data_IF_867107703322
#
_entry.id   IF_867107703322
#
_cell.length_a   1.000
_cell.length_b   1.000
_cell.length_c   1.000
_cell.angle_alpha   90.00
_cell.angle_beta   90.00
_cell.angle_gamma   90.00
#
_symmetry.space_group_name_H-M   'P 1'
#
loop_
_entity.id
_entity.type
_entity.pdbx_description
1 polymer ?
#
# COMPACT_ATOMS: atom_id res chain seq x y z
N UNK A 1 33.58 6.26 7.56
CA UNK A 1 32.23 6.59 8.88
C UNK A 1 32.03 7.79 7.65
N UNK A 2 30.88 7.67 7.04
CA UNK A 2 30.11 8.66 6.20
C UNK A 2 28.72 8.25 6.82
N UNK A 3 28.85 9.84 7.00
CA UNK A 3 27.62 10.41 7.32
C UNK A 3 26.19 10.68 5.86
N UNK A 4 25.46 9.61 6.97
CA UNK A 4 24.42 9.67 6.30
C UNK A 4 23.71 11.18 6.11
N UNK A 5 23.30 11.58 4.94
CA UNK A 5 22.50 12.79 4.54
C UNK A 5 21.33 12.81 4.62
N UNK A 6 20.83 13.27 6.03
CA UNK A 6 19.16 13.08 6.17
C UNK A 6 18.22 14.76 4.90
N UNK A 7 18.18 13.68 3.46
CA UNK A 7 17.53 15.24 3.03
C UNK A 7 15.80 14.67 3.41
N UNK A 8 15.68 16.44 3.73
CA UNK A 8 14.31 16.11 3.95
C UNK A 8 13.11 16.21 2.84
N UNK A 9 12.14 15.84 3.33
CA UNK A 9 10.91 15.36 2.81
C UNK A 9 10.01 16.72 3.12
N UNK A 10 8.71 17.10 2.08
CA UNK A 10 7.99 18.15 1.98
C UNK A 10 7.02 17.83 3.92
N UNK A 11 7.28 18.59 4.23
CA UNK A 11 6.69 18.29 6.06
C UNK A 11 5.15 18.52 5.26
N UNK A 12 4.43 16.91 5.59
CA UNK A 12 2.69 17.06 6.25
C UNK A 12 2.67 18.62 7.37
N UNK A 13 1.52 19.12 7.24
CA UNK A 13 1.54 20.33 7.55
C UNK A 13 1.68 20.45 9.59
N UNK A 14 2.18 21.05 9.90
CA UNK A 14 2.51 21.19 11.22
C UNK A 14 3.33 19.98 12.33
N UNK A 15 4.57 19.99 11.24
CA UNK A 15 5.72 19.33 11.91
C UNK A 15 5.90 18.08 11.81
N UNK A 16 4.96 17.54 11.39
CA UNK A 16 5.12 15.97 11.15
C UNK A 16 6.16 16.08 9.49
N UNK A 17 7.26 14.43 9.81
CA UNK A 17 8.09 14.45 8.56
C UNK A 17 8.07 12.94 8.80
N UNK A 18 7.54 12.75 7.29
CA UNK A 18 7.29 10.98 7.00
C UNK A 18 8.69 11.46 5.83
N UNK A 19 9.49 10.47 6.02
CA UNK A 19 10.92 10.24 5.01
C UNK A 19 10.24 9.69 3.78
N UNK A 20 9.47 8.75 3.66
CA UNK A 20 9.07 8.06 2.47
C UNK A 20 7.98 7.79 2.49
N UNK A 21 7.15 7.76 0.92
CA UNK A 21 5.80 7.49 0.97
C UNK A 21 5.63 6.31 -0.02
N UNK A 22 4.89 5.32 0.58
CA UNK A 22 5.00 4.05 -0.44
C UNK A 22 3.75 3.59 -0.42
N UNK A 23 3.22 3.52 -1.98
CA UNK A 23 1.96 3.70 -2.34
C UNK A 23 1.89 1.73 -2.47
N UNK A 24 0.57 1.56 -2.39
CA UNK A 24 0.14 0.25 -2.86
C UNK A 24 -0.92 -0.13 -3.85
N UNK A 25 -0.91 -0.40 -4.45
CA UNK A 25 -1.69 -0.18 -5.89
C UNK A 25 -2.25 -1.38 -6.61
N UNK A 26 -3.09 -1.46 -7.03
CA UNK A 26 -3.72 -3.13 -8.07
C UNK A 26 -4.91 -2.59 -8.96
N UNK A 27 -4.83 -3.09 -10.39
CA UNK A 27 -5.76 -3.05 -11.13
C UNK A 27 -6.81 -3.35 -11.19
N UNK A 28 -7.23 -3.80 -10.61
CA UNK A 28 -8.98 -4.37 -9.94
C UNK A 28 -8.66 -4.78 -8.64
N UNK A 29 -10.21 -5.03 -8.60
CA UNK A 29 -10.54 -5.07 -6.42
C UNK A 29 -10.07 -6.78 -6.56
N UNK A 30 -10.34 -7.00 -5.73
CA UNK A 30 -10.45 -8.79 -4.94
C UNK A 30 -8.72 -9.30 -5.45
N UNK A 31 -7.72 -9.09 -5.51
CA UNK A 31 -6.21 -9.12 -5.76
C UNK A 31 -5.80 -9.60 -4.71
N UNK A 32 -6.07 -8.45 -3.49
CA UNK A 32 -5.67 -8.69 -1.93
C UNK A 32 -4.80 -7.40 -1.68
N UNK A 33 -4.72 -6.54 -2.46
CA UNK A 33 -3.92 -5.11 -2.08
C UNK A 33 -3.49 -4.30 -0.63
N UNK A 34 -4.64 -4.43 -0.02
CA UNK A 34 -5.19 -4.31 1.13
C UNK A 34 -3.84 -4.92 2.37
N UNK A 35 -4.40 -6.29 1.91
CA UNK A 35 -3.31 -7.58 2.64
C UNK A 35 -2.25 -6.84 2.42
N UNK A 36 -1.42 -7.08 1.01
CA UNK A 36 -0.34 -6.61 0.68
C UNK A 36 0.19 -5.51 1.34
N UNK A 37 -1.01 -4.22 1.69
CA UNK A 37 -0.01 -2.80 2.30
C UNK A 37 -0.18 -3.25 3.78
N UNK A 38 -0.75 -3.63 5.09
CA UNK A 38 -0.96 -4.60 5.87
C UNK A 38 0.58 -5.11 6.35
N UNK A 39 0.97 -6.44 5.17
CA UNK A 39 1.84 -7.07 5.68
C UNK A 39 3.07 -6.39 5.23
N UNK A 40 3.48 -5.59 4.19
CA UNK A 40 4.25 -4.62 3.90
C UNK A 40 4.75 -3.33 5.29
N UNK A 41 3.42 -2.77 5.71
CA UNK A 41 3.10 -2.02 6.65
C UNK A 41 4.10 -2.83 8.08
N UNK A 42 3.25 -4.22 8.62
CA UNK A 42 3.82 -4.98 9.56
C UNK A 42 5.65 -5.25 9.62
N UNK A 43 5.39 -5.92 8.18
CA UNK A 43 7.85 -6.19 8.33
C UNK A 43 8.10 -4.85 8.50
N UNK A 44 7.68 -3.48 7.98
CA UNK A 44 8.59 -2.68 8.28
C UNK A 44 8.58 -1.99 9.49
N UNK A 45 7.61 -2.33 10.56
CA UNK A 45 7.53 -2.16 12.05
C UNK A 45 8.15 -3.15 12.75
N UNK A 46 8.19 -4.36 11.75
CA UNK A 46 8.63 -5.41 12.81
C UNK A 46 10.33 -5.12 12.59
N UNK A 47 10.58 -5.03 11.40
CA UNK A 47 12.54 -4.34 11.25
C UNK A 47 12.54 -2.78 12.14
N UNK A 48 12.01 -2.69 12.70
CA UNK A 48 12.23 -1.05 13.69
C UNK A 48 11.84 0.09 13.07
N UNK A 49 11.14 0.00 12.02
CA UNK A 49 11.14 1.70 11.26
C UNK A 49 9.46 2.24 11.87
N UNK A 50 9.52 3.51 12.20
CA UNK A 50 8.30 4.37 12.87
C UNK A 50 7.65 3.94 11.03
N UNK A 51 6.31 3.55 11.57
CA UNK A 51 5.49 3.21 10.50
C UNK A 51 3.70 3.77 10.75
N UNK A 52 3.33 4.55 9.61
CA UNK A 52 2.02 5.18 8.92
C UNK A 52 1.41 4.30 8.29
N UNK A 53 -0.08 3.83 8.41
CA UNK A 53 -0.49 2.72 7.37
C UNK A 53 -1.85 3.97 6.68
N UNK A 54 -2.01 4.34 6.02
CA UNK A 54 -3.38 5.39 5.18
C UNK A 54 -3.95 4.31 4.32
N UNK A 55 -4.83 4.04 4.95
CA UNK A 55 -6.25 3.49 4.29
C UNK A 55 -7.44 4.51 3.30
N UNK A 56 -6.91 4.75 1.79
CA UNK A 56 -7.38 5.58 1.49
C UNK A 56 -8.43 4.75 0.41
N UNK A 57 -8.61 3.57 0.33
CA UNK A 57 -9.56 2.41 -0.09
C UNK A 57 -10.92 2.57 0.12
N UNK A 58 -11.68 3.70 0.28
CA UNK A 58 -12.96 3.85 0.51
C UNK A 58 -13.96 2.39 -0.25
N UNK A 59 -13.84 1.94 -1.08
CA UNK A 59 -14.97 1.34 -2.09
C UNK A 59 -14.83 -0.63 -0.74
N UNK A 60 -13.93 -0.02 0.49
CA UNK A 60 -14.52 -1.62 1.21
C UNK A 60 -13.23 -1.86 2.31
N UNK A 61 -13.91 -1.09 3.78
CA UNK A 61 -13.56 -1.38 4.98
C UNK A 61 -11.71 -2.18 5.10
N UNK A 62 -11.10 -2.78 4.16
CA UNK A 62 -10.27 -3.59 4.31
C UNK A 62 -8.64 -3.62 5.31
N UNK A 63 -8.60 -2.56 5.62
CA UNK A 63 -7.48 -2.30 6.41
C UNK A 63 -8.00 -2.32 8.03
N UNK A 64 -8.89 -0.94 8.48
CA UNK A 64 -9.12 -1.12 9.45
C UNK A 64 -9.56 -3.04 10.33
N UNK A 65 -10.21 -3.81 9.24
CA UNK A 65 -10.35 -5.19 9.32
C UNK A 65 -9.68 -5.97 9.75
N UNK A 66 -8.29 -6.34 8.87
CA UNK A 66 -7.43 -6.57 8.74
C UNK A 66 -6.09 -6.59 9.60
N UNK A 67 -6.36 -5.09 10.43
CA UNK A 67 -5.70 -5.31 11.70
C UNK A 67 -6.32 -5.63 13.02
N UNK A 68 -8.21 -5.43 12.92
CA UNK A 68 -8.62 -6.08 13.90
C UNK A 68 -8.82 -4.38 15.21
N UNK A 69 -9.39 -3.79 13.59
CA UNK A 69 -9.47 -2.12 14.61
C UNK A 69 -11.05 -1.92 13.75
N UNK A 70 -12.10 -2.44 13.37
CA UNK A 70 -13.61 -2.28 12.77
C UNK A 70 -14.17 -1.64 14.01
N UNK A 71 -13.61 -2.11 15.30
CA UNK A 71 -14.26 -1.42 16.52
C UNK A 71 -14.58 0.10 16.73
N UNK A 72 -13.06 0.76 16.19
CA UNK A 72 -12.56 1.61 16.57
C UNK A 72 -13.38 3.37 15.52
N UNK A 73 -13.23 4.05 16.07
CA UNK A 73 -13.64 5.29 15.30
C UNK A 73 -13.04 6.61 15.12
N UNK A 74 -12.65 7.43 14.15
CA UNK A 74 -11.78 8.26 14.45
C UNK A 74 -11.94 9.38 15.12
N UNK A 75 -10.46 10.30 16.28
CA UNK A 75 -10.63 11.22 17.29
C UNK A 75 -9.97 12.20 16.25
N UNK A 76 -10.68 13.18 16.99
CA UNK A 76 -9.56 14.47 16.83
C UNK A 76 -9.77 15.30 18.28
N UNK A 77 -8.19 16.02 18.28
CA UNK A 77 -7.50 17.08 19.87
C UNK A 77 -8.37 17.85 19.35
N UNK A 78 -9.44 18.49 18.59
CA UNK A 78 -10.23 19.87 18.65
C UNK A 78 -9.40 20.55 17.29
N UNK A 79 -7.37 20.12 16.95
CA UNK A 79 -7.18 20.70 15.75
C UNK A 79 -6.59 19.70 14.68
N UNK A 80 -6.51 18.46 15.10
CA UNK A 80 -5.79 17.56 14.53
C UNK A 80 -6.54 16.12 14.47
N UNK A 81 -6.27 15.37 13.41
CA UNK A 81 -6.90 14.19 13.78
C UNK A 81 -5.80 13.19 14.42
N UNK A 82 -6.45 12.33 15.16
CA UNK A 82 -5.53 10.99 16.28
C UNK A 82 -5.50 9.81 15.40
N UNK A 83 -4.39 9.34 14.61
CA UNK A 83 -4.41 8.18 14.15
C UNK A 83 -4.11 6.62 15.53
N UNK A 84 -5.35 5.91 15.08
CA UNK A 84 -5.28 4.88 15.54
C UNK A 84 -4.08 3.91 15.66
N UNK A 85 -3.38 3.37 16.96
CA UNK A 85 -2.54 2.46 17.05
C UNK A 85 -2.54 1.05 16.79
N UNK A 86 -2.18 0.51 15.90
CA UNK A 86 -2.14 -1.01 15.79
C UNK A 86 -1.41 -1.47 17.13
N UNK A 87 -1.47 -2.64 17.58
CA UNK A 87 -0.68 -3.47 18.57
C UNK A 87 0.20 -3.57 17.65
N UNK A 88 0.90 -3.23 16.52
CA UNK A 88 2.19 -3.36 16.38
C UNK A 88 3.08 -2.14 16.37
N UNK A 89 2.24 -1.46 16.99
CA UNK A 89 2.82 0.16 16.93
C UNK A 89 2.80 1.19 15.47
N UNK A 90 2.02 0.49 14.57
CA UNK A 90 1.53 1.06 13.38
C UNK A 90 0.37 2.28 13.65
N UNK A 91 0.81 3.41 13.86
CA UNK A 91 -0.35 4.71 13.28
C UNK A 91 -1.21 4.73 12.02
N UNK A 92 -2.27 4.54 11.77
CA UNK A 92 -3.41 3.85 11.26
C UNK A 92 -4.49 5.11 10.88
N UNK A 93 -4.58 5.49 9.86
CA UNK A 93 -5.91 5.88 9.26
C UNK A 93 -6.79 5.18 8.64
N UNK A 94 -8.13 5.36 8.48
CA UNK A 94 -8.86 4.79 7.36
C UNK A 94 -9.83 6.03 7.32
N UNK A 95 -10.63 6.15 6.07
CA UNK A 95 -11.46 6.83 5.73
C UNK A 95 -12.86 5.92 6.92
N UNK A 96 -12.63 5.09 7.00
CA UNK A 96 -13.87 4.32 7.54
C UNK A 96 -14.03 4.42 9.14
N UNK A 97 -13.29 4.93 9.42
CA UNK A 97 -12.72 5.37 10.55
C UNK A 97 -14.21 6.59 10.92
N UNK A 98 -14.25 7.07 10.18
CA UNK A 98 -15.22 8.34 10.19
C UNK A 98 -16.38 8.41 9.38
N UNK A 99 -16.66 6.90 8.89
CA UNK A 99 -17.85 6.87 8.23
C UNK A 99 -18.70 5.73 9.12
N UNK A 100 -19.92 6.19 9.60
CA UNK A 100 -20.95 6.18 10.80
C UNK A 100 -21.55 4.02 10.58
N UNK A 101 -21.85 4.18 9.76
CA UNK A 101 -22.41 2.94 9.00
C UNK A 101 -21.74 2.07 8.24
N UNK A 102 -20.92 1.14 7.80
CA UNK A 102 -20.42 0.44 6.77
C UNK A 102 -20.82 -0.41 6.19
N UNK A 103 -22.64 -0.24 6.35
CA UNK A 103 -23.92 -1.11 5.41
C UNK A 103 -24.26 0.40 4.04
N UNK A 104 -23.66 1.57 4.84
CA UNK A 104 -25.01 2.75 3.95
C UNK A 104 -23.65 3.27 2.79
N UNK A 105 -23.74 3.19 1.57
CA UNK A 105 -23.44 3.21 0.58
C UNK A 105 -22.97 4.81 0.77
N UNK A 106 -21.79 5.32 1.05
CA UNK A 106 -21.66 6.43 1.06
C UNK A 106 -20.64 6.92 -0.48
N UNK A 107 -22.05 8.07 -1.60
CA UNK A 107 -21.10 8.28 -2.46
C UNK A 107 -19.78 9.39 -2.84
N UNK A 108 -18.87 8.26 -2.91
CA UNK A 108 -17.68 9.48 -2.83
C UNK A 108 -17.46 9.97 -3.76
N UNK A 109 -17.75 11.23 -3.97
CA UNK A 109 -17.46 12.17 -5.41
C UNK A 109 -15.91 12.55 -4.98
N UNK A 110 -15.26 12.81 -6.32
CA UNK A 110 -13.50 13.30 -6.66
C UNK A 110 -13.29 14.19 -5.78
N UNK A 111 -13.90 15.04 -5.80
CA UNK A 111 -13.82 16.40 -4.74
C UNK A 111 -13.51 15.98 -3.45
N UNK A 112 -14.43 15.13 -2.82
CA UNK A 112 -14.49 14.94 -1.66
C UNK A 112 -13.43 14.15 -0.81
N UNK A 113 -13.10 12.80 -1.83
CA UNK A 113 -12.08 12.01 -1.68
C UNK A 113 -10.79 12.88 -1.58
N UNK A 114 -10.47 13.85 -2.99
CA UNK A 114 -9.18 14.67 -2.81
C UNK A 114 -9.54 15.26 -1.20
N UNK A 115 -10.27 15.48 -0.68
CA UNK A 115 -10.16 16.54 0.27
C UNK A 115 -10.26 15.89 1.51
N UNK A 116 -10.57 14.61 1.80
CA UNK A 116 -10.19 13.71 2.89
C UNK A 116 -8.67 13.25 2.74
N UNK A 117 -8.14 12.86 1.78
CA UNK A 117 -6.74 12.48 1.72
C UNK A 117 -5.93 13.67 1.54
N UNK A 118 -6.08 14.67 1.48
CA UNK A 118 -5.34 16.27 1.44
C UNK A 118 -5.37 16.45 3.35
N UNK A 119 -6.45 15.89 3.76
CA UNK A 119 -6.69 16.30 5.18
C UNK A 119 -5.99 15.01 6.18
N UNK A 120 -6.24 13.96 5.57
CA UNK A 120 -5.06 13.38 6.41
C UNK A 120 -3.33 13.23 5.84
N UNK A 121 -3.39 13.87 4.88
CA UNK A 121 -1.64 14.39 4.81
C UNK A 121 -1.36 15.52 5.98
N UNK A 122 -1.76 16.39 5.57
CA UNK A 122 -2.16 17.47 6.14
C UNK A 122 -2.31 17.76 7.67
N UNK A 123 -3.49 16.81 8.38
CA UNK A 123 -4.23 17.86 9.68
C UNK A 123 -3.81 16.05 10.48
N UNK A 124 -3.30 15.15 9.85
CA UNK A 124 -3.09 13.81 10.55
C UNK A 124 -1.67 14.13 11.77
N UNK A 125 -2.01 13.49 13.11
CA UNK A 125 -0.72 13.73 13.94
C UNK A 125 0.42 12.38 13.75
N UNK A 126 0.19 12.30 12.74
CA UNK A 126 1.74 11.46 12.09
C UNK A 126 2.78 11.44 13.34
N UNK A 127 3.63 12.66 12.91
CA UNK A 127 4.61 12.75 14.15
C UNK A 127 5.88 12.24 12.96
N UNK A 128 6.63 11.86 13.73
CA UNK A 128 8.11 11.35 12.74
C UNK A 128 8.31 9.76 12.19
N UNK A 129 7.79 9.74 11.01
CA UNK A 129 7.58 8.04 10.54
C UNK A 129 8.96 8.23 9.44
N UNK A 130 9.74 6.94 9.36
CA UNK A 130 10.17 6.35 8.74
C UNK A 130 9.56 6.45 6.98
N UNK A 131 8.16 5.47 7.11
CA UNK A 131 7.47 5.21 6.25
C UNK A 131 5.76 5.61 6.38
N UNK A 132 5.43 5.79 5.71
CA UNK A 132 3.91 5.94 5.32
C UNK A 132 2.81 5.23 4.13
N UNK A 133 3.03 3.82 4.77
CA UNK A 133 2.46 3.02 3.49
C UNK A 133 0.84 3.41 2.86
N UNK A 134 0.89 3.93 2.35
CA UNK A 134 -0.59 4.18 1.44
C UNK A 134 -1.03 2.95 0.85
N UNK A 135 -2.65 2.24 1.15
CA UNK A 135 -3.60 1.65 0.41
C UNK A 135 -4.54 2.12 -0.06
N UNK A 136 -4.28 2.29 -1.71
CA UNK A 136 -5.23 2.87 -3.00
C UNK A 136 -6.00 2.44 -2.97
N UNK A 137 -7.30 3.45 -3.57
CA UNK A 137 -8.05 2.47 -4.24
C UNK A 137 -7.89 1.43 -5.35
N UNK A 138 -8.66 0.42 -5.70
CA UNK A 138 -8.63 -0.45 -7.14
C UNK A 138 -8.66 0.45 -8.44
N UNK A 139 -8.29 -0.63 -9.10
CA UNK A 139 -8.53 0.34 -10.42
C UNK A 139 -7.33 0.90 -11.32
N UNK A 140 -7.86 1.60 -12.62
CA UNK A 140 -7.31 3.03 -12.96
C UNK A 140 -8.01 3.95 -13.02
N UNK A 141 -9.08 4.21 -12.41
CA UNK A 141 -9.94 5.35 -12.50
C UNK A 141 -9.41 7.03 -12.34
N UNK A 142 -9.93 8.03 -12.20
CA UNK A 142 -10.09 9.08 -11.61
C UNK A 142 -9.78 9.00 -10.22
N UNK A 143 -10.62 8.52 -9.41
CA UNK A 143 -9.87 8.58 -7.91
C UNK A 143 -8.86 8.00 -7.32
N UNK A 144 -8.58 6.70 -8.17
CA UNK A 144 -7.06 6.87 -7.80
C UNK A 144 -5.69 7.63 -8.33
N UNK A 145 -6.17 8.27 -9.66
CA UNK A 145 -5.30 9.33 -10.03
C UNK A 145 -4.91 10.45 -9.33
N UNK A 146 -6.49 10.79 -8.96
CA UNK A 146 -6.26 11.88 -8.05
C UNK A 146 -5.56 11.70 -6.80
N UNK A 147 -6.05 10.28 -6.25
CA UNK A 147 -5.33 10.19 -4.75
C UNK A 147 -3.93 10.54 -5.03
N UNK A 148 -3.34 9.67 -5.80
CA UNK A 148 -1.51 9.73 -6.42
C UNK A 148 -1.24 11.12 -6.13
N UNK A 149 -2.12 11.68 -6.98
CA UNK A 149 -1.85 13.49 -7.17
C UNK A 149 -1.27 14.41 -6.01
N UNK A 150 -2.25 14.05 -4.70
CA UNK A 150 -2.38 14.20 -3.30
C UNK A 150 -1.20 14.30 -2.68
N UNK A 151 -0.64 13.19 -2.41
CA UNK A 151 0.70 12.73 -1.83
C UNK A 151 2.05 12.54 -2.54
N UNK A 152 2.87 12.65 -1.61
CA UNK A 152 4.03 12.85 -2.74
C UNK A 152 5.29 11.30 -2.37
N UNK A 153 4.33 10.29 -2.83
CA UNK A 153 4.30 9.33 -3.31
C UNK A 153 6.22 9.65 -3.99
N UNK A 154 7.03 8.24 -2.79
CA UNK A 154 8.01 7.98 -3.41
C UNK A 154 8.72 6.42 -4.15
N UNK A 155 7.56 5.90 -3.85
CA UNK A 155 7.46 5.00 -4.92
C UNK A 155 6.16 3.58 -5.02
N UNK A 156 5.75 2.82 -5.73
CA UNK A 156 4.31 2.24 -6.18
C UNK A 156 5.07 0.62 -5.50
N UNK A 157 4.33 -0.29 -4.93
CA UNK A 157 4.29 -1.51 -5.15
C UNK A 157 2.99 -1.72 -5.78
N UNK A 158 2.92 -2.67 -6.66
CA UNK A 158 1.57 -3.32 -7.77
C UNK A 158 1.48 -4.36 -7.15
N UNK A 159 0.14 -5.03 -6.37
CA UNK A 159 -0.45 -5.89 -6.08
C UNK A 159 -0.62 -6.79 -7.10
N UNK A 160 -0.91 -7.96 -7.83
CA UNK A 160 -1.44 -8.78 -8.66
C UNK A 160 -1.91 -10.08 -8.17
N UNK A 161 -2.63 -10.62 -8.90
CA UNK A 161 -2.72 -12.19 -9.29
C UNK A 161 -2.38 -12.50 -10.62
N UNK A 162 -1.78 -13.93 -10.62
CA UNK A 162 -1.15 -14.45 -12.10
C UNK A 162 -2.90 -14.47 -12.98
N UNK A 163 -4.22 -14.56 -12.55
CA UNK A 163 -5.39 -14.52 -13.31
C UNK A 163 -5.32 -13.12 -13.77
N UNK A 164 -4.96 -11.77 -12.95
CA UNK A 164 -5.09 -10.52 -13.14
C UNK A 164 -3.74 -10.16 -14.14
N UNK A 165 -2.95 -10.88 -14.32
CA UNK A 165 -1.88 -10.52 -15.38
C UNK A 165 -1.76 -11.04 -17.12
N UNK A 166 -3.00 -11.99 -16.95
CA UNK A 166 -3.55 -11.93 -18.28
C UNK A 166 -4.60 -11.30 -18.83
N UNK A 167 -5.02 -10.23 -18.19
CA UNK A 167 -5.73 -9.01 -18.20
C UNK A 167 -5.01 -7.87 -18.81
N UNK A 168 -5.20 -7.01 -19.77
CA UNK A 168 -4.45 -6.00 -19.73
C UNK A 168 -4.60 -4.46 -19.34
N UNK A 169 -5.13 -4.89 -17.44
CA UNK A 169 -5.35 -3.99 -16.84
C UNK A 169 -4.37 -3.56 -15.88
N UNK A 170 -3.01 -4.99 -15.68
CA UNK A 170 -1.95 -4.54 -14.83
C UNK A 170 -1.00 -3.76 -15.63
N UNK A 171 -0.91 -3.89 -16.89
CA UNK A 171 -0.47 -2.72 -17.73
C UNK A 171 -0.68 -1.84 -17.72
N UNK A 172 -1.89 -1.40 -17.79
CA UNK A 172 -2.74 0.03 -17.03
C UNK A 172 -2.27 0.17 -15.97
N UNK A 173 -2.15 -0.21 -14.82
CA UNK A 173 -1.72 0.08 -13.92
C UNK A 173 -0.54 0.40 -13.67
N UNK A 174 0.35 -0.16 -14.56
CA UNK A 174 2.08 0.30 -14.22
C UNK A 174 2.45 1.31 -15.36
N UNK A 175 1.06 1.38 -16.46
CA UNK A 175 0.85 3.00 -17.42
C UNK A 175 0.73 4.33 -16.16
N UNK A 176 -0.31 3.91 -15.50
CA UNK A 176 -0.83 4.60 -14.77
C UNK A 176 0.01 5.46 -13.72
N UNK A 177 0.61 4.17 -13.41
CA UNK A 177 2.10 4.68 -12.39
C UNK A 177 2.30 5.83 -12.37
N UNK A 178 3.18 5.82 -14.15
CA UNK A 178 3.98 6.47 -14.83
C UNK A 178 3.34 8.06 -15.48
N UNK A 179 1.57 7.79 -15.12
CA UNK A 179 1.22 9.10 -15.18
C UNK A 179 1.26 10.31 -14.02
N UNK A 180 1.26 9.53 -13.10
CA UNK A 180 2.17 10.53 -11.72
C UNK A 180 3.39 10.35 -11.55
N UNK A 181 4.04 10.84 -10.83
CA UNK A 181 5.44 11.16 -10.79
C UNK A 181 5.92 10.35 -10.10
N UNK A 182 5.32 9.43 -9.65
CA UNK A 182 6.18 8.31 -8.84
C UNK A 182 6.61 6.73 -9.34
N UNK A 183 7.29 6.48 -9.18
CA UNK A 183 8.25 5.04 -9.62
C UNK A 183 8.09 3.87 -9.40
N UNK A 184 7.13 2.86 -10.15
CA UNK A 184 6.78 1.57 -10.09
C UNK A 184 8.16 0.54 -9.44
N UNK A 185 8.24 0.45 -8.10
CA UNK A 185 9.20 -0.31 -7.46
C UNK A 185 8.85 -1.65 -7.69
N UNK A 186 8.07 -2.13 -7.93
CA UNK A 186 7.94 -3.72 -8.39
C UNK A 186 6.58 -4.20 -8.05
N UNK A 187 6.03 -5.88 -8.58
CA UNK A 187 4.74 -6.52 -8.11
C UNK A 187 4.73 -7.35 -7.08
N UNK A 188 4.30 -7.70 -6.54
CA UNK A 188 3.87 -8.57 -5.58
C UNK A 188 2.38 -9.30 -6.29
N UNK A 189 2.78 -10.81 -6.30
CA UNK A 189 2.07 -11.68 -6.76
C UNK A 189 1.85 -12.50 -5.69
N UNK A 190 0.12 -12.47 -5.64
CA UNK A 190 -0.37 -13.27 -4.33
C UNK A 190 -1.17 -13.98 -5.19
N UNK A 191 -2.08 -14.84 -4.42
CA UNK A 191 -2.56 -16.15 -4.48
C UNK A 191 -2.00 -17.09 -6.32
N UNK A 192 -1.09 -16.88 -5.92
CA UNK A 192 -0.27 -17.71 -7.21
C UNK A 192 -0.02 -18.68 -7.20
N UNK A 193 -0.43 -19.76 -6.19
CA UNK A 193 -0.14 -20.82 -5.60
C UNK A 193 -1.35 -20.83 -4.37
N UNK A 194 -1.56 -21.68 -3.86
CA UNK A 194 -2.16 -22.58 -2.54
C UNK A 194 -1.47 -23.47 -1.67
N UNK A 195 -1.49 -23.48 -0.41
CA UNK A 195 -0.96 -24.38 0.61
C UNK A 195 -2.15 -25.29 0.90
N UNK A 196 -1.96 -25.97 0.54
CA UNK A 196 -3.04 -27.61 1.41
C UNK A 196 -3.35 -27.24 2.48
N UNK A 197 -4.52 -26.80 3.07
CA UNK A 197 -4.37 -26.63 4.29
C UNK A 197 -4.61 -28.68 5.39
N UNK A 198 -4.53 -29.27 4.26
CA UNK A 198 -5.10 -31.34 5.09
C UNK A 198 -3.41 -31.36 4.84
N UNK A 199 -2.59 -31.09 3.77
CA UNK A 199 -1.34 -31.97 3.60
C UNK A 199 -0.11 -31.24 3.42
N UNK A 200 -0.34 -29.55 3.52
CA UNK A 200 1.06 -28.67 3.74
C UNK A 200 1.35 -28.43 1.97
N UNK A 201 1.33 -29.73 1.39
CA UNK A 201 1.54 -29.39 -0.09
C UNK A 201 1.07 -27.85 -1.09
N UNK A 202 2.04 -27.40 -1.70
CA UNK A 202 2.24 -26.55 -2.65
C UNK A 202 1.44 -26.60 -3.98
N UNK A 203 0.44 -25.77 -4.43
CA UNK A 203 0.04 -26.06 -5.37
C UNK A 203 -0.37 -24.91 -6.17
N UNK A 204 0.17 -24.89 -7.69
CA UNK A 204 0.15 -23.76 -8.16
C UNK A 204 -1.26 -23.66 -8.75
N UNK A 205 -2.16 -22.47 -8.83
CA UNK A 205 -3.43 -22.13 -8.68
C UNK A 205 -3.43 -22.05 -10.56
N UNK A 206 -2.21 -21.41 -10.95
CA UNK A 206 -2.20 -21.09 -12.21
C UNK A 206 -0.93 -21.33 -13.36
N UNK A 207 -1.25 -21.80 -14.20
CA UNK A 207 -0.53 -22.10 -15.29
C UNK A 207 0.87 -20.53 -15.68
N UNK A 208 1.64 -21.06 -16.07
CA UNK A 208 3.19 -20.07 -16.76
C UNK A 208 2.01 -19.33 -17.81
N UNK A 209 1.32 -18.20 -17.90
CA UNK A 209 1.37 -17.31 -19.07
C UNK A 209 2.17 -17.76 -19.97
N UNK A 210 1.72 -18.18 -21.14
CA UNK A 210 2.94 -18.04 -22.09
C UNK A 210 4.10 -18.97 -22.49
N UNK A 211 4.40 -19.65 -21.42
CA UNK A 211 5.71 -20.02 -20.41
C UNK A 211 6.64 -18.31 -20.33
N UNK A 212 5.95 -17.69 -20.67
CA UNK A 212 6.89 -16.51 -19.59
C UNK A 212 6.41 -16.24 -18.27
N UNK A 213 7.40 -15.44 -17.68
CA UNK A 213 7.19 -15.26 -16.37
C UNK A 213 6.72 -13.21 -15.92
N UNK A 214 5.76 -13.62 -14.47
CA UNK A 214 5.22 -12.08 -14.46
C UNK A 214 6.60 -11.15 -14.61
N UNK A 215 7.33 -11.54 -14.16
CA UNK A 215 8.65 -10.24 -14.02
C UNK A 215 8.90 -9.76 -15.93
N UNK A 216 8.74 -10.88 -16.81
CA UNK A 216 8.83 -10.95 -18.12
C UNK A 216 7.71 -10.00 -18.58
N UNK A 217 6.59 -10.04 -18.14
CA UNK A 217 5.48 -9.92 -18.86
C UNK A 217 5.07 -8.32 -18.65
N UNK A 218 5.45 -8.03 -17.69
CA UNK A 218 5.54 -6.91 -17.11
C UNK A 218 6.70 -5.67 -17.17
N UNK A 219 7.88 -6.05 -17.44
CA UNK A 219 9.23 -5.46 -17.25
C UNK A 219 8.69 -5.28 -15.95
N UNK A 220 8.73 -5.30 -14.72
CA UNK A 220 9.01 -5.07 -13.65
C UNK A 220 9.72 -6.43 -12.83
N UNK A 221 10.25 -5.84 -11.92
CA UNK A 221 10.83 -6.96 -10.86
C UNK A 221 9.54 -7.26 -9.70
N UNK A 222 9.12 -8.69 -9.49
CA UNK A 222 8.73 -9.37 -8.55
C UNK A 222 9.20 -9.19 -7.22
N UNK A 223 8.61 -8.59 -6.05
CA UNK A 223 8.71 -7.98 -5.15
C UNK A 223 8.72 -9.01 -4.01
N UNK A 224 7.69 -10.15 -4.44
CA UNK A 224 7.43 -11.02 -3.47
C UNK A 224 6.45 -12.04 -3.88
N UNK A 225 6.03 -13.29 -3.67
CA UNK A 225 4.96 -14.51 -3.89
C UNK A 225 4.37 -14.70 -3.09
N UNK A 226 3.06 -14.81 -2.59
CA UNK A 226 1.97 -14.72 -1.58
C UNK A 226 1.35 -16.04 -2.31
N UNK A 227 1.55 -17.20 -1.19
CA UNK A 227 0.34 -18.03 -1.73
C UNK A 227 -0.77 -18.01 -0.86
N UNK A 228 -2.07 -18.49 -1.39
CA UNK A 228 -3.27 -18.38 -0.86
C UNK A 228 -2.70 -19.41 0.26
N UNK A 229 -3.24 -18.99 2.47
CA UNK A 229 -3.54 -19.73 2.96
C UNK A 229 -4.63 -19.75 3.36
N UNK A 230 -5.11 -21.03 4.24
CA UNK A 230 -6.39 -20.98 5.04
C UNK A 230 -6.39 -20.02 6.27
N UNK A 231 -5.54 -20.04 6.84
CA UNK A 231 -5.21 -19.51 8.51
C UNK A 231 -5.32 -17.72 7.99
N UNK A 232 -4.69 -17.69 6.65
CA UNK A 232 -4.56 -15.93 6.10
C UNK A 232 -5.72 -15.87 5.40
N UNK A 233 -6.41 -16.87 4.96
CA UNK A 233 -7.89 -16.43 4.12
C UNK A 233 -8.83 -16.32 5.91
N UNK A 234 -8.82 -17.09 6.69
CA UNK A 234 -9.83 -17.02 7.90
C UNK A 234 -9.46 -16.40 8.84
N UNK A 235 -8.36 -15.32 8.69
CA UNK A 235 -8.18 -14.82 10.26
C UNK A 235 -9.23 -13.36 10.13
N UNK A 236 -9.59 -13.03 11.64
CA UNK A 236 -10.53 -11.96 11.91
C UNK A 236 -10.04 -11.02 11.60
N UNK A 237 -8.01 -11.41 12.07
CA UNK A 237 -7.49 -10.11 12.01
C UNK A 237 -6.36 -10.58 11.74
N UNK A 238 -5.46 -9.86 10.78
CA UNK A 238 -3.39 -10.29 10.84
C UNK A 238 -3.21 -9.96 11.30
N UNK A 239 -2.57 -10.07 12.64
CA UNK A 239 -1.89 -10.01 13.98
C UNK A 239 -0.13 -10.44 13.25
N UNK A 240 0.63 -9.56 13.53
CA UNK A 240 2.18 -10.43 13.17
C UNK A 240 2.76 -11.43 13.40
N UNK A 241 2.88 -10.95 15.02
CA UNK A 241 3.19 -12.69 15.57
C UNK A 241 2.03 -13.64 15.40
N UNK A 242 0.77 -14.07 15.38
CA UNK A 242 0.01 -14.97 15.10
C UNK A 242 0.26 -15.45 13.74
N UNK A 243 1.08 -14.70 12.35
CA UNK A 243 1.20 -14.82 11.33
C UNK A 243 2.07 -16.26 11.32
N UNK A 244 1.97 -17.57 10.44
CA UNK A 244 3.14 -18.39 10.55
C UNK A 244 4.03 -17.92 9.95
N UNK A 245 5.24 -18.58 10.68
CA UNK A 245 6.42 -18.10 10.27
C UNK A 245 7.41 -17.92 9.19
N UNK A 246 6.77 -19.06 8.19
CA UNK A 246 7.08 -18.88 6.94
C UNK A 246 6.71 -17.88 5.81
N UNK A 247 5.63 -17.67 6.33
CA UNK A 247 4.23 -16.35 5.82
C UNK A 247 5.47 -15.24 6.81
N UNK A 248 5.47 -15.22 7.71
CA UNK A 248 6.03 -13.36 7.71
C UNK A 248 7.70 -13.49 7.15
N UNK A 249 8.36 -14.65 6.93
CA UNK A 249 9.62 -14.55 6.13
C UNK A 249 9.52 -13.80 5.00
N UNK A 250 8.09 -14.38 4.14
CA UNK A 250 7.57 -13.32 3.24
C UNK A 250 7.71 -12.04 2.92
N UNK A 251 6.62 -11.69 4.05
CA UNK A 251 6.39 -10.11 4.23
C UNK A 251 7.97 -9.76 4.58
N UNK A 252 8.71 -10.12 4.74
CA UNK A 252 9.75 -9.71 5.66
C UNK A 252 10.68 -9.31 4.23
N UNK A 253 10.64 -10.50 3.68
CA UNK A 253 11.38 -10.21 2.14
C UNK A 253 10.61 -9.40 0.95
N UNK A 254 9.34 -9.17 1.11
CA UNK A 254 8.76 -7.73 0.67
C UNK A 254 8.94 -6.84 1.50
N UNK A 255 9.30 -6.44 2.66
CA UNK A 255 9.72 -5.30 2.97
C UNK A 255 11.05 -4.95 2.11
N UNK A 256 12.00 -5.65 2.46
CA UNK A 256 13.41 -5.39 2.20
C UNK A 256 13.19 -5.32 0.88
N UNK A 257 13.13 -6.07 -0.20
CA UNK A 257 13.11 -5.78 -1.46
C UNK A 257 12.60 -4.54 -2.09
N UNK A 258 11.12 -4.07 -1.39
CA UNK A 258 10.54 -2.64 -1.47
C UNK A 258 11.68 -1.17 -0.88
N UNK A 259 12.64 -1.94 0.46
CA UNK A 259 13.34 -0.60 0.45
C UNK A 259 14.91 -0.82 -0.48
N UNK A 260 15.08 -1.89 -0.74
CA UNK A 260 16.35 -1.59 -1.97
C UNK A 260 16.17 -1.18 -2.88
N UNK A 261 14.61 -1.20 -3.51
CA UNK A 261 14.18 -0.28 -4.76
C UNK A 261 13.72 0.62 -4.79
N UNK A 262 13.59 1.14 -3.60
CA UNK A 262 13.28 2.45 -3.28
C UNK A 262 14.08 3.35 -2.87
N UNK A 263 15.66 2.73 -2.67
CA UNK A 263 16.91 3.08 -2.34
C UNK A 263 17.60 3.21 -3.65
N UNK A 264 16.99 3.11 -4.77
CA UNK A 264 17.57 3.10 -5.79
C UNK A 264 16.83 4.24 -6.43
N UNK A 265 15.79 4.46 -6.40
CA UNK A 265 15.14 5.61 -7.29
C UNK A 265 15.31 6.79 -6.67
N UNK A 266 16.03 7.37 -7.92
CA UNK A 266 16.95 9.06 -7.39
C UNK A 266 16.16 9.64 -7.11
N UNK A 267 16.67 10.52 -6.04
CA UNK A 267 15.66 11.51 -5.36
C UNK A 267 14.99 12.59 -6.29
N UNK A 268 14.13 13.34 -6.87
CA UNK A 268 14.31 14.20 -7.59
C UNK A 268 14.83 15.59 -6.90
N UNK A 269 15.52 16.48 -8.01
CA UNK A 269 16.58 17.32 -7.17
C UNK A 269 15.55 18.53 -6.53
N UNK A 270 15.82 18.92 -5.69
CA UNK A 270 14.93 20.06 -5.43
C UNK A 270 14.87 21.26 -5.64
N UNK A 271 13.37 21.37 -6.26
CA UNK A 271 13.30 23.01 -7.37
C UNK A 271 13.00 22.23 -8.66
N UNK A 272 13.54 21.40 -9.19
CA UNK A 272 12.62 20.93 -10.55
C UNK A 272 11.33 20.28 -10.45
N UNK A 273 10.38 21.38 -10.89
CA UNK A 273 9.12 20.57 -11.74
C UNK A 273 9.32 20.58 -12.74
N UNK A 274 8.68 19.18 -12.97
CA UNK A 274 8.94 18.81 -14.13
C UNK A 274 7.65 19.34 -15.37
N UNK A 275 8.27 20.02 -16.69
CA UNK A 275 7.53 20.51 -17.58
C UNK A 275 6.20 19.70 -17.60
N UNK A 276 4.76 20.00 -17.63
CA UNK A 276 3.41 19.48 -18.15
C UNK A 276 3.48 18.69 -19.16
N UNK A 277 3.77 17.63 -19.59
CA UNK A 277 3.46 17.10 -20.49
C UNK A 277 2.17 16.96 -21.18
N UNK A 278 2.42 18.15 -22.58
CA UNK A 278 1.24 18.61 -22.82
C UNK A 278 0.03 18.10 -23.53
N UNK A 279 -0.93 18.40 -23.37
CA UNK A 279 -2.34 17.75 -24.11
C UNK A 279 -1.63 17.49 -26.29
N UNK A 280 -1.97 16.08 -26.50
CA UNK A 280 -2.59 15.91 -28.27
C UNK A 280 -3.27 15.03 -27.96
#
# INVERSE_FOLDING_TARGET
MQEISTGSSEPAAGGARIKRVIGVASGKGGVGKSTVAVLLAQALAAKGHSVGLLDADITGPSVPRLLGLSSFRGESDGQRLVPIVSEEGIKVVSINFYVGDEATPVVWRGPLLSKAIEQFWTDVQWGELDYLVVDFPPGTGDIQITAFNKLPVSGVVVATTPQSLVSMIVAKSVKMAGMVDAPVLGVVENMGSMVCPSCGVEHKLFDSLDGSTVEQALGLPVLARFPWREEVAQAASLRWEALPEDFRRLADGLASETLLALAAVKKPAAGEKPAAAGKA
#
